data_IF_791123605186
#
_entry.id   IF_791123605186
#
_cell.length_a   1.000
_cell.length_b   1.000
_cell.length_c   1.000
_cell.angle_alpha   90.00
_cell.angle_beta   90.00
_cell.angle_gamma   90.00
#
_symmetry.space_group_name_H-M   'P 1'
#
loop_
_entity.id
_entity.type
_entity.pdbx_description
1 polymer ?
#
# COMPACT_ATOMS: atom_id res chain seq x y z
N UNK A 1 8.44 -0.37 11.78
CA UNK A 1 7.84 -1.55 11.75
C UNK A 1 7.94 -0.93 10.09
N UNK A 2 9.11 -1.82 9.21
CA UNK A 2 8.15 -1.53 7.75
C UNK A 2 7.05 -2.20 7.21
N UNK A 3 6.42 -1.37 7.40
CA UNK A 3 4.50 -1.99 6.85
C UNK A 3 4.81 -2.87 5.31
N UNK A 4 4.26 -4.05 5.18
CA UNK A 4 4.23 -4.74 4.34
C UNK A 4 2.56 -5.11 3.23
N UNK A 5 3.00 -4.88 1.93
CA UNK A 5 2.65 -3.94 0.92
C UNK A 5 2.18 -5.62 0.00
N UNK A 6 1.00 -5.81 -0.52
CA UNK A 6 0.82 -7.02 -1.30
C UNK A 6 -0.24 -5.98 -2.33
N UNK A 7 -0.32 -6.10 -3.85
CA UNK A 7 -0.93 -5.63 -4.77
C UNK A 7 -1.30 -6.77 -5.96
N UNK A 8 -3.04 -6.83 -5.80
CA UNK A 8 -3.37 -7.64 -6.37
C UNK A 8 -4.31 -7.59 -7.32
N UNK A 9 -4.72 -8.53 -8.60
CA UNK A 9 -5.18 -8.10 -9.90
C UNK A 9 -6.29 -9.05 -9.58
N UNK A 10 -7.68 -8.72 -9.75
CA UNK A 10 -8.59 -9.43 -9.40
C UNK A 10 -9.49 -9.53 -10.49
N UNK A 11 -10.31 -10.40 -11.32
CA UNK A 11 -11.09 -10.24 -12.49
C UNK A 11 -12.26 -10.02 -11.55
N UNK A 12 -12.97 -9.44 -11.88
CA UNK A 12 -14.33 -8.65 -11.09
C UNK A 12 -15.92 -9.59 -11.60
N UNK A 13 -16.65 -9.63 -10.98
CA UNK A 13 -17.80 -10.12 -11.76
C UNK A 13 -18.26 -9.23 -12.51
N UNK A 14 -18.98 -9.57 -13.86
CA UNK A 14 -19.53 -8.72 -14.78
C UNK A 14 -20.42 -7.97 -14.16
N UNK A 15 -21.73 -8.96 -12.94
CA UNK A 15 -22.72 -7.94 -12.24
C UNK A 15 -22.04 -7.10 -11.46
N UNK A 16 -22.90 -5.84 -11.57
CA UNK A 16 -22.62 -4.70 -10.48
C UNK A 16 -22.98 -4.81 -9.34
N UNK A 17 -23.74 -5.79 -8.64
CA UNK A 17 -24.15 -6.09 -7.47
C UNK A 17 -23.70 -6.99 -6.85
N UNK A 18 -22.85 -8.12 -7.41
CA UNK A 18 -21.81 -8.99 -7.27
C UNK A 18 -20.20 -8.14 -6.98
N UNK A 19 -20.41 -7.39 -8.03
CA UNK A 19 -18.89 -6.64 -7.75
C UNK A 19 -18.83 -6.24 -6.47
N UNK A 20 -19.65 -5.12 -6.10
CA UNK A 20 -19.97 -4.19 -4.90
C UNK A 20 -20.00 -5.25 -3.61
N UNK A 21 -20.47 -6.44 -3.41
CA UNK A 21 -20.31 -7.21 -2.36
C UNK A 21 -19.12 -7.62 -2.23
N UNK A 22 -18.59 -8.33 -3.24
CA UNK A 22 -16.90 -8.68 -3.60
C UNK A 22 -16.53 -7.63 -2.76
N UNK A 23 -15.75 -6.36 -2.75
CA UNK A 23 -15.52 -5.46 -2.48
C UNK A 23 -15.67 -5.62 -1.06
N UNK A 24 -16.85 -5.27 -0.56
CA UNK A 24 -17.57 -5.49 0.36
C UNK A 24 -16.67 -6.54 1.69
N UNK A 25 -17.43 -7.23 1.32
CA UNK A 25 -16.27 -9.11 1.57
C UNK A 25 -14.50 -8.57 1.92
N UNK A 26 -14.12 -8.62 0.84
CA UNK A 26 -12.34 -8.14 0.43
C UNK A 26 -12.06 -7.42 1.86
N UNK A 27 -12.59 -6.64 1.73
CA UNK A 27 -12.42 -5.39 3.14
C UNK A 27 -12.64 -5.48 4.06
N UNK A 28 -13.79 -6.37 4.76
CA UNK A 28 -13.73 -7.02 6.03
C UNK A 28 -12.79 -7.95 6.58
N UNK A 29 -12.98 -8.82 5.40
CA UNK A 29 -12.23 -10.05 5.70
C UNK A 29 -10.34 -9.61 5.88
N UNK A 30 -10.02 -8.67 5.23
CA UNK A 30 -8.86 -7.76 5.27
C UNK A 30 -8.68 -7.29 6.99
N UNK A 31 -9.73 -6.47 7.40
CA UNK A 31 -9.56 -6.05 8.48
C UNK A 31 -9.94 -7.00 9.72
N UNK A 32 -10.19 -8.20 9.66
CA UNK A 32 -10.77 -9.12 10.61
C UNK A 32 -8.98 -9.33 10.76
N UNK A 33 -8.13 -9.42 10.02
CA UNK A 33 -6.65 -10.07 10.00
C UNK A 33 -5.57 -8.76 10.44
N UNK A 34 -6.12 -7.49 11.11
CA UNK A 34 -5.44 -6.74 11.15
C UNK A 34 -5.01 -5.68 10.10
N UNK A 35 -4.98 -5.57 8.81
CA UNK A 35 -4.61 -5.06 7.54
C UNK A 35 -5.45 -4.36 7.28
N UNK A 36 -5.34 -3.38 6.10
CA UNK A 36 -6.57 -2.46 5.38
C UNK A 36 -5.89 -1.95 3.86
N UNK A 37 -7.15 -2.06 3.26
CA UNK A 37 -6.67 -1.74 2.24
C UNK A 37 -6.43 -0.06 1.70
N UNK A 38 -5.27 -0.17 1.51
CA UNK A 38 -4.46 1.11 1.53
C UNK A 38 -4.74 1.93 -0.19
N UNK A 39 -5.17 1.23 -1.11
CA UNK A 39 -5.55 1.73 -2.40
C UNK A 39 -6.02 0.79 -3.55
N UNK A 40 -6.93 0.88 -4.92
CA UNK A 40 -7.30 0.52 -5.37
C UNK A 40 -7.48 0.81 -6.80
N UNK A 41 -7.31 0.34 -7.68
CA UNK A 41 -7.61 0.61 -9.16
C UNK A 41 -8.32 -0.39 -9.68
N UNK A 42 -9.75 0.46 -10.92
CA UNK A 42 -10.48 -0.36 -11.21
C UNK A 42 -9.93 -1.33 -12.47
N UNK A 43 -8.78 -0.62 -12.98
CA UNK A 43 -7.66 -1.61 -14.06
C UNK A 43 -6.60 -2.03 -13.73
N UNK A 44 -6.25 -2.56 -14.77
CA UNK A 44 -5.12 -3.91 -14.65
C UNK A 44 -3.81 -3.11 -14.46
N UNK A 45 -3.39 -2.14 -13.60
CA UNK A 45 -2.45 -1.64 -13.45
C UNK A 45 -0.72 -2.31 -13.19
N UNK A 46 -1.15 -3.26 -12.63
CA UNK A 46 -0.20 -4.67 -13.21
C UNK A 46 0.57 -4.55 -14.28
N UNK A 47 -0.51 -5.05 -15.12
CA UNK A 47 -0.05 -5.21 -16.47
C UNK A 47 0.35 -3.55 -16.75
N UNK A 48 -0.27 -2.83 -16.57
CA UNK A 48 0.36 -1.28 -17.05
C UNK A 48 2.09 -1.29 -16.89
N UNK A 49 2.20 -1.61 -15.34
CA UNK A 49 3.51 -1.71 -15.14
C UNK A 49 4.15 -2.56 -15.79
N UNK A 50 3.89 -3.81 -16.09
CA UNK A 50 5.25 -4.53 -16.83
C UNK A 50 5.04 -4.42 -18.04
N UNK A 51 4.39 -3.27 -18.74
CA UNK A 51 4.25 -2.38 -19.98
C UNK A 51 5.00 -1.38 -20.16
N UNK A 52 5.14 -0.74 -18.99
CA UNK A 52 6.07 0.63 -18.90
C UNK A 52 7.65 0.13 -19.08
N UNK A 53 7.36 -0.94 -17.87
CA UNK A 53 9.00 -2.03 -17.39
C UNK A 53 9.79 -2.18 -18.86
N UNK A 54 8.74 -2.72 -19.83
CA UNK A 54 9.59 -3.34 -20.87
C UNK A 54 10.25 -1.75 -21.93
N UNK A 55 9.04 -1.09 -21.97
CA UNK A 55 9.45 0.14 -23.13
C UNK A 55 10.68 1.03 -22.34
N UNK A 56 10.93 1.25 -20.92
CA UNK A 56 11.94 1.99 -20.55
C UNK A 56 13.13 1.53 -19.88
N UNK A 57 14.42 2.25 -20.09
CA UNK A 57 15.30 1.44 -19.71
C UNK A 57 15.28 1.25 -18.37
N UNK A 58 16.01 0.34 -17.78
CA UNK A 58 16.70 -0.09 -16.65
C UNK A 58 16.71 0.35 -15.63
N UNK A 59 17.35 1.97 -15.81
CA UNK A 59 17.88 2.39 -14.69
C UNK A 59 16.92 3.42 -14.74
N UNK A 60 15.74 4.13 -15.14
CA UNK A 60 14.67 4.74 -15.15
C UNK A 60 13.71 3.79 -14.19
N UNK A 61 13.64 2.33 -14.64
CA UNK A 61 12.80 1.55 -13.47
C UNK A 61 13.42 1.09 -12.13
N UNK A 62 14.86 1.21 -12.10
CA UNK A 62 15.02 0.94 -10.60
C UNK A 62 14.93 1.88 -9.86
N UNK A 63 15.31 3.52 -10.63
CA UNK A 63 15.38 4.13 -9.80
C UNK A 63 13.66 4.29 -9.34
N UNK A 64 12.60 3.98 -10.09
CA UNK A 64 11.26 4.42 -9.47
C UNK A 64 10.69 3.25 -8.58
N UNK A 65 11.67 2.18 -8.39
CA UNK A 65 11.31 1.11 -7.45
C UNK A 65 12.07 1.70 -6.17
N UNK A 66 13.36 2.38 -6.07
CA UNK A 66 13.87 3.00 -5.15
C UNK A 66 12.86 4.22 -4.43
N UNK A 67 12.56 4.53 -5.07
CA UNK A 67 11.60 6.15 -5.43
C UNK A 67 10.32 5.34 -4.12
N UNK A 68 9.54 4.59 -4.74
CA UNK A 68 8.27 3.57 -4.02
C UNK A 68 9.02 2.92 -2.35
N UNK A 69 10.20 2.23 -2.47
CA UNK A 69 10.71 1.78 -1.17
C UNK A 69 10.83 3.13 -0.27
N UNK A 70 11.62 3.82 -0.79
CA UNK A 70 11.23 5.13 0.19
C UNK A 70 10.03 6.21 0.57
N UNK A 71 9.16 5.73 -0.40
CA UNK A 71 7.93 6.07 0.29
C UNK A 71 7.25 5.36 1.19
N UNK A 72 7.84 4.42 1.63
CA UNK A 72 7.18 3.20 2.30
C UNK A 72 8.34 3.12 3.34
N UNK A 73 9.50 3.75 3.72
CA UNK A 73 10.37 3.48 4.39
C UNK A 73 9.79 4.45 6.11
N UNK A 74 9.46 4.14 6.79
CA UNK A 74 8.95 4.89 8.06
C UNK A 74 10.26 6.09 7.93
N UNK A 75 9.81 7.53 8.21
CA UNK A 75 10.61 8.20 8.35
C UNK A 75 11.14 8.02 10.85
N UNK A 76 12.21 8.27 11.18
CA UNK A 76 12.85 8.25 12.25
C UNK A 76 11.77 8.38 13.18
N UNK A 77 11.57 8.01 14.41
CA UNK A 77 10.59 8.57 15.07
C UNK A 77 11.66 9.71 15.99
N UNK A 78 10.62 10.85 16.05
CA UNK A 78 11.28 12.09 16.56
C UNK A 78 11.08 11.34 17.90
N UNK A 79 12.41 11.27 18.69
CA UNK A 79 12.44 10.56 20.20
C UNK A 79 11.47 11.56 20.78
N UNK A 80 10.44 11.26 21.21
CA UNK A 80 9.82 12.18 21.69
C UNK A 80 10.62 12.46 23.62
N UNK A 81 11.23 13.65 23.42
CA UNK A 81 11.47 14.09 24.77
C UNK A 81 10.76 14.19 25.76
N UNK A 82 10.37 13.37 26.70
CA UNK A 82 10.16 13.20 28.08
C UNK A 82 10.28 14.27 28.39
N UNK A 83 9.34 15.41 28.71
CA UNK A 83 9.58 16.30 29.84
C UNK A 83 9.39 15.66 31.17
N UNK A 84 10.49 15.77 31.85
CA UNK A 84 10.53 15.37 32.95
C UNK A 84 9.87 16.20 33.88
N UNK A 85 8.81 16.25 34.27
CA UNK A 85 7.93 16.94 35.46
C UNK A 85 8.95 16.96 36.45
N UNK A 86 9.30 18.05 37.21
CA UNK A 86 10.04 18.28 38.40
C UNK A 86 8.49 18.60 39.28
N UNK A 87 8.11 17.68 39.90
CA UNK A 87 7.41 17.88 40.72
C UNK A 87 8.28 18.04 42.17
N UNK A 88 8.26 19.53 42.84
CA UNK A 88 9.04 19.68 44.14
C UNK A 88 7.86 19.86 45.15
N UNK A 89 7.73 19.52 46.26
CA UNK A 89 6.68 19.63 47.51
C UNK A 89 6.40 20.85 47.73
#
# INVERSE_FOLDING_TARGET
MTASFITLVIQQPSDPRARQLMHNQLTHVISLYGGSVSGMSLEDEMTLCERLQERLPDHEVEQAREEVAALHAEPPRRARKQGHGTLKA
#
